data_IF_437512446383
#
_entry.id   IF_437512446383
#
_cell.length_a   1.000
_cell.length_b   1.000
_cell.length_c   1.000
_cell.angle_alpha   90.00
_cell.angle_beta   90.00
_cell.angle_gamma   90.00
#
_symmetry.space_group_name_H-M   'P 1'
#
loop_
_entity.id
_entity.type
_entity.pdbx_description
1 polymer ?
#
# COMPACT_ATOMS: atom_id res chain seq x y z
N UNK A 1 21.81 -1.69 14.24
CA UNK A 1 21.22 -2.18 12.93
C UNK A 1 19.93 -2.81 12.89
N UNK A 2 19.79 -3.30 13.52
CA UNK A 2 18.18 -4.60 13.66
C UNK A 2 17.34 -3.79 13.64
N UNK A 3 16.98 -2.18 14.75
CA UNK A 3 16.03 -1.66 14.42
C UNK A 3 15.60 -1.21 12.68
N UNK A 4 17.18 -0.84 12.08
CA UNK A 4 16.64 -0.43 10.96
C UNK A 4 16.57 -1.62 9.34
N UNK A 5 17.32 -2.80 10.13
CA UNK A 5 16.47 -4.35 9.33
C UNK A 5 15.21 -4.58 9.64
N UNK A 6 14.42 -4.34 10.78
CA UNK A 6 13.24 -4.32 10.94
C UNK A 6 12.37 -3.33 10.48
N UNK A 7 12.52 -2.38 10.58
CA UNK A 7 11.81 -0.98 10.25
C UNK A 7 11.90 -0.53 8.54
N UNK A 8 12.70 -0.76 7.85
CA UNK A 8 13.19 -0.35 6.45
C UNK A 8 13.56 -1.61 5.84
N UNK A 9 14.44 -2.35 6.09
CA UNK A 9 14.79 -3.32 4.73
C UNK A 9 14.04 -4.78 4.62
N UNK A 10 13.37 -5.09 5.71
CA UNK A 10 12.22 -6.07 5.90
C UNK A 10 11.19 -5.55 4.95
N UNK A 11 10.23 -4.16 5.47
CA UNK A 11 9.80 -3.98 4.62
C UNK A 11 9.83 -3.80 3.17
N UNK A 12 11.00 -2.99 2.87
CA UNK A 12 11.28 -3.05 1.49
C UNK A 12 11.06 -4.22 0.79
N UNK A 13 11.63 -5.27 1.23
CA UNK A 13 11.91 -6.64 0.98
C UNK A 13 10.12 -7.43 0.43
N UNK A 14 9.16 -7.22 1.45
CA UNK A 14 8.25 -7.92 1.64
C UNK A 14 7.43 -7.42 0.45
N UNK A 15 7.54 -5.92 -0.33
CA UNK A 15 6.91 -5.00 -1.06
C UNK A 15 7.85 -5.40 -2.17
N UNK A 16 9.26 -5.53 -2.46
CA UNK A 16 9.90 -5.66 -3.59
C UNK A 16 9.53 -7.21 -3.56
N UNK A 17 8.93 -8.18 -2.91
CA UNK A 17 8.85 -9.31 -3.17
C UNK A 17 7.09 -9.43 -3.98
N UNK A 18 6.44 -8.85 -2.94
CA UNK A 18 4.78 -9.13 -3.43
C UNK A 18 4.92 -8.23 -4.84
N UNK A 19 5.37 -7.21 -5.37
CA UNK A 19 5.25 -6.80 -6.07
C UNK A 19 6.45 -7.21 -7.43
N UNK A 20 7.51 -8.46 -7.60
CA UNK A 20 8.12 -8.77 -7.82
C UNK A 20 7.85 -9.50 -9.74
N UNK A 21 6.88 -9.98 -9.49
CA UNK A 21 6.23 -10.37 -10.89
C UNK A 21 5.46 -9.41 -11.41
N UNK A 22 5.19 -8.01 -11.37
CA UNK A 22 4.74 -7.20 -11.37
C UNK A 22 4.93 -6.62 -13.23
N UNK A 23 6.39 -7.20 -13.58
CA UNK A 23 7.16 -7.00 -15.01
C UNK A 23 6.70 -8.35 -15.89
N UNK A 24 6.35 -9.22 -15.21
CA UNK A 24 5.65 -10.72 -16.23
C UNK A 24 4.35 -10.51 -16.43
N UNK A 25 3.50 -10.00 -15.78
CA UNK A 25 2.09 -9.91 -15.71
C UNK A 25 1.92 -8.58 -17.14
N UNK A 26 3.10 -7.21 -16.56
CA UNK A 26 2.67 -6.14 -17.53
C UNK A 26 3.09 -6.46 -18.97
N UNK A 27 4.27 -7.23 -19.17
CA UNK A 27 5.18 -7.40 -20.18
C UNK A 27 5.61 -6.66 -20.84
N UNK A 28 6.66 -6.73 -22.24
CA UNK A 28 7.32 -5.80 -22.89
C UNK A 28 6.72 -4.47 -23.36
N UNK A 29 5.32 -5.11 -23.85
CA UNK A 29 4.86 -3.85 -24.39
C UNK A 29 4.02 -3.10 -23.79
N UNK A 30 3.77 -3.06 -22.65
CA UNK A 30 3.07 -2.25 -21.13
C UNK A 30 4.89 -1.78 -20.99
N UNK A 31 6.06 -2.60 -20.18
CA UNK A 31 7.08 -1.92 -19.71
C UNK A 31 7.25 -0.49 -21.00
N UNK A 32 7.44 -0.53 -22.37
CA UNK A 32 7.83 0.26 -23.14
C UNK A 32 7.19 1.21 -23.38
N UNK A 33 5.63 1.18 -23.17
CA UNK A 33 4.63 2.02 -23.00
C UNK A 33 4.86 2.67 -22.12
N UNK A 34 5.31 2.48 -20.62
CA UNK A 34 5.57 2.97 -19.24
C UNK A 34 6.78 3.88 -19.36
N UNK A 35 8.06 3.41 -20.18
CA UNK A 35 9.30 3.96 -20.06
C UNK A 35 9.26 5.24 -21.03
N UNK A 36 8.29 5.08 -22.45
CA UNK A 36 8.34 5.97 -23.23
C UNK A 36 7.77 7.26 -22.52
N UNK A 37 6.47 6.67 -21.67
CA UNK A 37 5.85 7.70 -21.33
C UNK A 37 6.51 9.12 -19.97
N UNK A 38 7.22 8.19 -19.41
CA UNK A 38 8.02 9.06 -18.24
C UNK A 38 9.24 9.55 -19.01
N UNK A 39 9.90 8.63 -19.91
CA UNK A 39 10.32 9.73 -20.86
C UNK A 39 10.38 10.79 -20.81
N UNK A 40 9.74 10.77 -22.08
CA UNK A 40 8.79 12.28 -22.84
C UNK A 40 8.10 12.98 -21.85
N UNK A 41 7.72 12.36 -21.08
CA UNK A 41 7.08 13.60 -20.24
C UNK A 41 8.20 14.44 -19.16
N UNK A 42 9.07 13.53 -18.87
CA UNK A 42 10.24 14.54 -18.56
C UNK A 42 11.08 15.69 -19.31
N UNK A 43 10.96 14.87 -20.88
CA UNK A 43 11.19 15.91 -21.63
C UNK A 43 10.65 16.79 -22.40
N UNK A 44 9.11 16.50 -22.06
CA UNK A 44 8.29 17.66 -22.53
C UNK A 44 7.00 17.53 -21.57
N UNK A 45 7.44 18.34 -20.18
CA UNK A 45 5.83 18.09 -19.48
C UNK A 45 4.60 18.97 -19.62
N UNK A 46 4.68 19.68 -20.87
CA UNK A 46 3.56 19.97 -20.88
C UNK A 46 2.73 19.61 -22.59
N UNK A 47 3.41 18.71 -23.11
CA UNK A 47 2.95 17.55 -24.47
C UNK A 47 2.60 16.55 -23.52
N UNK A 48 2.99 15.92 -22.42
CA UNK A 48 2.87 14.63 -21.48
C UNK A 48 1.37 14.21 -21.17
N UNK A 49 0.77 13.41 -22.31
CA UNK A 49 -0.52 12.82 -22.12
C UNK A 49 -0.56 11.34 -20.93
N UNK A 50 0.40 11.39 -20.15
CA UNK A 50 0.35 10.14 -19.46
C UNK A 50 -0.45 10.43 -17.89
N UNK A 51 -0.95 11.68 -17.61
CA UNK A 51 -1.92 11.82 -16.35
C UNK A 51 -2.91 11.79 -16.81
N UNK A 52 -3.24 11.93 -18.42
CA UNK A 52 -4.16 11.55 -18.81
C UNK A 52 -4.31 9.77 -19.39
N UNK A 53 -3.47 9.30 -19.64
CA UNK A 53 -3.53 7.86 -19.99
C UNK A 53 -3.85 7.12 -18.40
N UNK A 54 -2.68 7.36 -17.23
CA UNK A 54 -2.81 6.22 -16.01
C UNK A 54 -4.60 7.03 -15.78
N UNK A 55 -4.98 8.18 -15.63
CA UNK A 55 -6.35 8.58 -14.70
C UNK A 55 -7.10 8.20 -15.85
N UNK A 56 -7.00 7.69 -17.03
CA UNK A 56 -8.06 6.57 -17.65
C UNK A 56 -8.46 5.51 -17.58
N UNK A 57 -7.15 4.59 -17.43
CA UNK A 57 -6.81 3.41 -16.84
C UNK A 57 -7.56 3.00 -15.16
N UNK A 58 -7.14 4.39 -14.37
CA UNK A 58 -8.13 4.02 -13.36
C UNK A 58 -9.28 4.38 -13.43
N UNK A 59 -10.23 5.44 -14.21
CA UNK A 59 -11.30 5.32 -14.53
C UNK A 59 -12.29 4.10 -14.95
N UNK A 60 -11.18 3.88 -15.63
CA UNK A 60 -12.01 2.01 -16.38
C UNK A 60 -11.52 1.26 -15.16
N UNK A 61 -10.75 0.95 -14.30
CA UNK A 61 -10.81 0.39 -13.10
C UNK A 61 -11.89 0.44 -12.02
N UNK A 62 -11.78 1.66 -11.75
CA UNK A 62 -12.48 1.87 -10.36
C UNK A 62 -13.39 3.69 -10.50
N UNK A 63 -13.43 4.25 -11.82
CA UNK A 63 -14.12 5.30 -12.06
C UNK A 63 -15.49 5.14 -12.51
N UNK A 64 -16.35 6.33 -11.88
CA UNK A 64 -18.37 5.98 -11.93
C UNK A 64 -18.56 5.40 -12.89
N UNK A 65 -17.89 4.96 -14.10
CA UNK A 65 -18.46 4.51 -15.39
C UNK A 65 -18.82 2.79 -15.25
N UNK A 66 -18.16 2.55 -14.08
CA UNK A 66 -18.54 0.94 -13.54
C UNK A 66 -19.50 1.08 -12.69
N UNK A 67 -20.69 0.29 -12.89
CA UNK A 67 -21.91 0.15 -12.47
C UNK A 67 -21.46 -0.62 -10.63
N UNK A 68 -21.77 -0.11 -9.62
CA UNK A 68 -21.54 -0.32 -8.25
C UNK A 68 -21.08 -1.35 -8.20
N UNK A 69 -21.31 -2.58 -8.73
CA UNK A 69 -21.02 -3.65 -8.80
C UNK A 69 -19.54 -4.52 -9.07
N UNK A 70 -19.63 -3.98 -10.26
CA UNK A 70 -18.42 -3.92 -10.98
C UNK A 70 -16.93 -2.85 -10.28
N UNK A 71 -17.42 -2.40 -9.82
CA UNK A 71 -16.40 -1.20 -8.34
C UNK A 71 -16.37 -2.28 -7.45
N UNK A 72 -17.30 -2.62 -6.70
CA UNK A 72 -17.10 -3.77 -5.34
C UNK A 72 -16.10 -5.00 -6.08
N UNK A 73 -16.43 -5.47 -7.02
CA UNK A 73 -15.42 -6.74 -7.28
C UNK A 73 -14.20 -6.21 -7.98
N UNK A 74 -13.68 -5.26 -8.61
CA UNK A 74 -12.52 -5.10 -8.92
C UNK A 74 -11.68 -5.01 -7.69
N UNK A 75 -12.14 -3.74 -6.68
CA UNK A 75 -11.96 -3.56 -5.32
C UNK A 75 -11.38 -5.37 -4.26
N UNK A 76 -12.41 -6.00 -4.54
CA UNK A 76 -12.13 -7.72 -3.74
C UNK A 76 -10.98 -8.05 -4.13
N UNK A 77 -11.09 -8.13 -5.72
CA UNK A 77 -9.89 -9.09 -6.79
C UNK A 77 -8.25 -8.31 -6.53
N UNK A 78 -8.49 -6.90 -6.52
CA UNK A 78 -7.05 -5.98 -5.92
C UNK A 78 -6.63 -6.36 -4.26
N UNK A 79 -7.86 -6.17 -3.79
CA UNK A 79 -7.60 -6.83 -2.12
C UNK A 79 -7.06 -8.35 -2.01
N UNK A 80 -7.62 -9.19 -2.96
CA UNK A 80 -7.52 -10.33 -2.93
C UNK A 80 -5.85 -11.24 -3.40
N UNK A 81 -5.23 -10.59 -4.32
CA UNK A 81 -4.21 -10.20 -5.12
C UNK A 81 -3.02 -9.75 -4.19
N UNK A 82 -3.16 -8.85 -3.39
CA UNK A 82 -2.12 -8.01 -2.64
C UNK A 82 -2.11 -8.90 -1.19
N UNK A 83 -2.86 -9.61 -0.61
CA UNK A 83 -3.33 -10.13 0.12
C UNK A 83 -2.92 -11.59 0.55
N UNK A 84 -3.12 -12.53 -0.85
CA UNK A 84 -2.36 -13.71 -1.10
C UNK A 84 -0.83 -13.22 -1.24
N UNK A 85 -0.61 -12.51 -2.12
CA UNK A 85 1.06 -12.49 -1.78
C UNK A 85 1.20 -12.00 -0.84
N UNK A 86 0.98 -11.15 0.10
CA UNK A 86 1.92 -11.18 1.51
C UNK A 86 1.48 -12.40 2.39
N UNK A 87 0.31 -12.95 1.88
CA UNK A 87 -0.24 -13.93 3.20
C UNK A 87 1.17 -15.91 2.80
N UNK A 88 1.33 -15.26 1.26
CA UNK A 88 2.42 -16.64 0.53
C UNK A 88 3.98 -16.58 1.09
N UNK A 89 4.39 -15.22 1.69
CA UNK A 89 5.70 -14.42 2.07
C UNK A 89 5.02 -14.96 3.54
N UNK A 90 4.10 -14.93 4.27
CA UNK A 90 4.09 -15.23 5.84
C UNK A 90 3.99 -16.70 6.09
N UNK A 91 3.66 -16.99 4.83
CA UNK A 91 3.05 -18.57 5.82
C UNK A 91 4.01 -19.39 5.25
N UNK A 92 5.36 -19.22 4.02
CA UNK A 92 6.70 -19.71 3.62
C UNK A 92 7.70 -19.43 5.35
N UNK A 93 7.32 -18.30 6.00
CA UNK A 93 8.26 -18.18 6.77
C UNK A 93 8.09 -19.08 8.35
N UNK A 94 6.63 -18.92 8.32
CA UNK A 94 5.82 -19.70 9.64
C UNK A 94 5.37 -20.86 9.30
N UNK A 95 6.64 -21.87 9.66
CA UNK A 95 6.20 -23.37 9.82
C UNK A 95 5.19 -24.20 10.33
N UNK A 96 4.08 -24.46 10.27
CA UNK A 96 2.68 -25.02 10.93
C UNK A 96 1.86 -24.33 10.75
N UNK A 97 1.49 -23.25 9.97
CA UNK A 97 0.17 -22.21 9.74
C UNK A 97 -0.82 -22.67 8.80
N UNK A 98 -0.36 -23.41 7.66
CA UNK A 98 -0.82 -24.58 7.26
C UNK A 98 -1.42 -25.20 7.89
N UNK A 99 -1.53 -25.88 8.81
CA UNK A 99 -2.20 -26.70 9.73
C UNK A 99 -3.42 -25.94 10.51
N UNK A 100 -3.31 -24.66 10.95
CA UNK A 100 -3.83 -23.92 11.71
C UNK A 100 -4.99 -23.57 10.69
N UNK A 101 -5.03 -23.07 9.57
CA UNK A 101 -5.90 -22.56 8.47
C UNK A 101 -6.93 -23.53 8.65
N UNK A 102 -6.77 -25.14 8.60
CA UNK A 102 -8.02 -26.05 8.83
C UNK A 102 -8.65 -26.27 9.77
N UNK A 103 -7.97 -25.12 10.80
CA UNK A 103 -9.40 -24.61 11.81
C UNK A 103 -10.72 -23.41 11.34
N UNK A 104 -11.74 -24.33 11.84
CA UNK A 104 -12.68 -23.19 11.20
C UNK A 104 -12.50 -21.66 12.08
N UNK A 105 -12.64 -21.96 13.39
CA UNK A 105 -11.77 -20.77 14.08
C UNK A 105 -10.53 -19.73 13.57
N UNK A 106 -9.52 -20.26 13.17
CA UNK A 106 -8.71 -19.39 12.37
C UNK A 106 -9.07 -18.70 11.20
N UNK A 107 -9.67 -19.51 10.19
CA UNK A 107 -10.70 -18.85 9.01
C UNK A 107 -11.26 -18.21 9.32
N UNK A 108 -12.22 -18.09 9.94
CA UNK A 108 -13.14 -16.89 10.72
C UNK A 108 -12.55 -15.91 10.92
N UNK A 109 -11.51 -15.86 11.99
CA UNK A 109 -11.05 -14.67 12.63
C UNK A 109 -10.06 -14.42 11.31
N UNK A 110 -9.21 -14.90 10.34
CA UNK A 110 -8.74 -14.63 9.29
C UNK A 110 -9.46 -13.79 8.37
N UNK A 111 -10.36 -14.32 8.25
CA UNK A 111 -11.25 -13.48 6.61
C UNK A 111 -11.91 -12.47 7.23
N UNK A 112 -12.85 -12.52 8.63
CA UNK A 112 -13.70 -11.53 8.94
C UNK A 112 -13.11 -10.35 10.18
N UNK A 113 -12.08 -11.12 10.25
CA UNK A 113 -11.06 -9.82 11.31
C UNK A 113 -9.62 -9.18 10.98
N UNK A 114 -9.75 -9.86 9.42
CA UNK A 114 -8.03 -9.75 8.83
C UNK A 114 -8.45 -9.25 7.58
N UNK A 115 -9.03 -9.93 6.24
CA UNK A 115 -9.32 -9.69 5.07
C UNK A 115 -10.16 -8.47 4.95
N UNK A 116 -11.46 -8.67 5.54
CA UNK A 116 -12.39 -7.71 5.46
C UNK A 116 -12.00 -5.96 5.92
N UNK A 117 -10.95 -6.61 7.09
CA UNK A 117 -10.95 -4.80 6.98
C UNK A 117 -9.49 -4.21 6.03
N UNK A 118 -8.88 -5.34 5.31
CA UNK A 118 -8.21 -4.51 4.37
C UNK A 118 -9.13 -4.30 3.01
N UNK A 119 -9.92 -5.06 2.88
CA UNK A 119 -11.16 -4.83 2.30
C UNK A 119 -12.17 -3.57 1.92
N UNK A 120 -12.62 -3.46 3.18
CA UNK A 120 -13.17 -1.79 3.84
C UNK A 120 -12.14 -0.82 3.52
N UNK A 121 -11.03 -0.80 3.77
CA UNK A 121 -10.19 0.17 3.68
C UNK A 121 -10.03 0.42 2.28
N UNK A 122 -9.78 -0.50 1.45
CA UNK A 122 -9.72 -0.40 0.19
C UNK A 122 -10.45 0.21 -0.39
N UNK A 123 -11.48 -0.09 -0.47
CA UNK A 123 -12.93 0.22 -1.13
C UNK A 123 -13.15 1.55 -0.73
N UNK A 124 -12.89 1.94 0.42
CA UNK A 124 -13.09 3.78 1.04
C UNK A 124 -11.90 4.21 0.47
N UNK A 125 -10.46 3.85 -0.13
CA UNK A 125 -9.35 4.24 -0.98
C UNK A 125 -9.78 4.73 -2.13
N UNK A 126 -10.32 3.38 -2.76
CA UNK A 126 -10.43 3.57 -4.05
C UNK A 126 -11.46 4.23 -4.64
N UNK A 127 -12.59 4.15 -3.37
CA UNK A 127 -14.41 5.86 -3.60
C UNK A 127 -13.06 7.00 -3.37
N UNK A 128 -12.19 7.18 -2.70
CA UNK A 128 -11.87 8.47 -2.51
C UNK A 128 -11.35 8.60 -3.79
N UNK A 129 -10.79 7.41 -5.07
CA UNK A 129 -10.15 8.62 -6.16
C UNK A 129 -10.43 9.84 -6.93
N UNK A 130 -11.89 9.64 -7.27
CA UNK A 130 -12.29 10.97 -8.10
C UNK A 130 -12.13 12.09 -7.11
N UNK A 131 -12.43 12.68 -5.69
CA UNK A 131 -11.68 13.33 -4.92
C UNK A 131 -10.18 13.72 -5.25
N UNK A 132 -9.68 12.61 -4.90
CA UNK A 132 -7.86 12.84 -5.07
C UNK A 132 -7.44 13.36 -6.83
N UNK A 133 -8.26 12.62 -7.53
CA UNK A 133 -7.86 13.06 -8.89
C UNK A 133 -8.36 15.06 -9.41
N UNK A 134 -9.45 15.37 -8.99
CA UNK A 134 -9.49 16.91 -8.67
C UNK A 134 -8.34 17.55 -8.26
N UNK A 135 -8.32 17.01 -6.59
CA UNK A 135 -6.99 18.05 -6.04
C UNK A 135 -5.80 17.83 -7.00
N UNK A 136 -5.37 16.50 -7.49
CA UNK A 136 -3.91 16.60 -8.47
C UNK A 136 -4.36 17.62 -9.71
N UNK A 137 -5.32 17.63 -10.15
CA UNK A 137 -5.45 18.51 -11.13
C UNK A 137 -5.16 20.39 -10.57
N UNK A 138 -5.08 20.71 -9.53
CA UNK A 138 -4.63 21.60 -9.05
C UNK A 138 -3.67 22.33 -7.86
N UNK A 139 -2.90 20.79 -7.41
CA UNK A 139 -2.16 20.87 -7.09
C UNK A 139 -0.69 21.59 -7.32
N UNK A 140 0.05 22.18 -6.87
CA UNK A 140 1.54 22.17 -6.73
C UNK A 140 2.50 21.48 -6.57
N UNK A 141 3.07 21.44 -6.97
CA UNK A 141 4.34 19.87 -6.68
C UNK A 141 4.56 19.57 -5.22
N UNK A 142 4.65 20.73 -4.32
CA UNK A 142 5.26 20.43 -2.84
C UNK A 142 3.38 19.66 -2.52
N UNK A 143 2.53 20.39 -2.56
CA UNK A 143 1.24 19.59 -2.58
C UNK A 143 0.93 18.15 -2.87
N UNK A 144 1.35 17.76 -4.06
CA UNK A 144 1.33 16.44 -4.68
C UNK A 144 2.00 15.66 -3.90
N UNK A 145 3.05 16.05 -3.56
CA UNK A 145 4.09 15.32 -2.61
C UNK A 145 3.45 15.38 -1.47
N UNK A 146 3.14 15.59 -0.27
CA UNK A 146 2.18 15.74 0.68
C UNK A 146 0.78 14.94 0.33
N UNK A 147 0.32 14.54 -0.49
CA UNK A 147 -0.69 13.52 -1.06
C UNK A 147 -0.41 12.54 -0.61
N UNK A 148 0.90 12.16 -1.35
CA UNK A 148 1.22 10.42 -1.31
C UNK A 148 1.67 10.28 0.09
N UNK A 149 1.82 11.30 0.83
CA UNK A 149 2.27 10.97 2.46
C UNK A 149 1.23 11.04 3.02
N UNK A 150 -0.11 11.67 2.94
CA UNK A 150 -1.61 11.27 3.47
C UNK A 150 -1.94 10.49 2.87
N UNK A 151 -1.66 9.43 1.95
CA UNK A 151 -2.49 8.72 1.63
C UNK A 151 -2.12 7.20 2.48
N UNK A 152 -0.12 7.19 2.87
CA UNK A 152 0.12 6.36 3.25
C UNK A 152 -0.71 6.77 5.02
N UNK A 153 -0.80 7.55 5.54
CA UNK A 153 -0.91 8.21 6.82
C UNK A 153 -2.64 7.87 6.95
N UNK A 154 -3.59 8.00 6.08
CA UNK A 154 -5.02 7.46 5.89
C UNK A 154 -5.21 5.96 6.38
N UNK A 155 -4.52 5.31 5.40
CA UNK A 155 -4.43 3.83 5.48
C UNK A 155 -3.64 3.24 6.85
N UNK A 156 -2.73 3.80 7.48
CA UNK A 156 -2.59 3.36 8.50
C UNK A 156 -3.40 3.59 10.04
N UNK A 157 -4.18 5.17 9.29
CA UNK A 157 -5.09 5.51 10.49
C UNK A 157 -5.95 5.02 10.56
N UNK A 158 -6.89 4.54 9.45
CA UNK A 158 -7.78 3.10 9.14
C UNK A 158 -7.93 2.06 9.30
N UNK A 159 -6.36 1.53 9.51
CA UNK A 159 -6.19 0.29 9.66
C UNK A 159 -6.27 0.19 11.66
N UNK A 160 -5.37 0.90 11.96
CA UNK A 160 -5.77 1.43 13.53
C UNK A 160 -7.21 1.47 14.27
N UNK A 161 -7.79 2.52 13.62
CA UNK A 161 -9.14 2.40 13.59
C UNK A 161 -10.13 1.48 13.53
N UNK A 162 -10.06 0.53 12.92
CA UNK A 162 -10.75 -0.38 12.33
C UNK A 162 -10.41 -1.60 13.23
N UNK A 163 -8.83 -1.78 13.32
CA UNK A 163 -8.76 -2.67 14.31
C UNK A 163 -9.14 -2.43 15.53
N UNK A 164 -8.94 -1.69 16.36
CA UNK A 164 -9.88 -1.11 18.02
C UNK A 164 -11.24 -1.47 17.44
N UNK A 165 -11.90 -1.08 16.51
CA UNK A 165 -13.36 -1.20 16.41
C UNK A 165 -13.54 -2.33 16.43
N UNK A 166 -13.12 -3.56 15.65
CA UNK A 166 -13.08 -5.05 15.69
C UNK A 166 -13.23 -5.70 17.41
N UNK A 167 -11.69 -5.40 17.89
CA UNK A 167 -11.29 -5.88 19.27
C UNK A 167 -13.12 -4.50 20.51
N UNK A 168 -13.22 -3.79 19.76
CA UNK A 168 -14.53 -3.40 20.75
C UNK A 168 -15.64 -4.03 20.27
N UNK A 169 -16.50 -4.53 19.09
CA UNK A 169 -17.34 -4.80 18.99
C UNK A 169 -16.94 -6.72 19.70
N UNK A 170 -15.74 -6.97 19.52
CA UNK A 170 -15.84 -8.89 19.90
C UNK A 170 -15.60 -8.28 21.56
N UNK A 171 -15.44 -7.22 22.32
CA UNK A 171 -15.40 -7.34 23.68
C UNK A 171 -17.07 -7.16 24.03
N UNK A 172 -17.94 -6.23 23.12
CA UNK A 172 -19.29 -6.44 23.33
C UNK A 172 -20.28 -7.69 23.46
N UNK A 173 -19.76 -8.40 22.24
CA UNK A 173 -20.11 -9.54 21.71
C UNK A 173 -19.56 -10.49 22.75
N UNK A 174 -18.79 -10.92 23.84
CA UNK A 174 -18.21 -11.52 25.18
C UNK A 174 -17.14 -12.02 24.21
N UNK A 175 -16.68 -12.32 23.02
CA UNK A 175 -15.26 -12.91 22.56
C UNK A 175 -13.92 -12.41 22.49
N UNK A 176 -14.22 -11.00 22.93
CA UNK A 176 -12.44 -11.09 23.40
C UNK A 176 -11.72 -11.22 23.97
N UNK A 177 -12.09 -11.63 25.14
CA UNK A 177 -11.47 -11.98 26.60
C UNK A 177 -10.43 -10.49 27.07
N UNK A 178 -10.72 -9.66 26.96
CA UNK A 178 -10.65 -8.39 27.34
C UNK A 178 -11.55 -7.91 29.02
N UNK A 179 -11.06 -7.42 29.57
CA UNK A 179 -11.77 -7.13 30.82
C UNK A 179 -11.89 -5.36 30.77
N UNK A 180 -12.09 -4.73 29.84
CA UNK A 180 -11.95 -3.35 29.47
C UNK A 180 -11.44 -2.57 28.52
N UNK A 181 -12.34 -1.54 28.04
CA UNK A 181 -12.23 -0.37 27.42
C UNK A 181 -10.82 0.16 26.86
N UNK A 182 -10.18 0.14 28.04
CA UNK A 182 -8.92 0.83 28.25
C UNK A 182 -7.62 -0.49 27.65
N UNK A 183 -7.93 -1.59 28.53
CA UNK A 183 -7.20 -2.96 28.02
C UNK A 183 -7.15 -3.03 26.63
N UNK A 184 -8.18 -2.49 25.60
CA UNK A 184 -8.25 -2.60 24.04
C UNK A 184 -7.39 -1.64 23.56
N UNK A 185 -7.25 -0.55 23.77
CA UNK A 185 -6.38 0.31 23.67
C UNK A 185 -5.21 -0.10 23.71
N UNK A 186 -4.61 -0.51 25.01
CA UNK A 186 -3.32 -0.95 24.88
C UNK A 186 -3.00 -2.22 23.97
N UNK A 187 -4.16 -2.72 24.39
CA UNK A 187 -3.47 -4.33 22.90
C UNK A 187 -3.30 -3.70 21.72
N UNK A 188 -3.86 -2.75 20.96
CA UNK A 188 -3.21 -1.98 19.78
C UNK A 188 -2.07 -1.95 19.48
N UNK A 189 -1.72 -1.70 20.19
CA UNK A 189 0.02 -1.43 20.32
C UNK A 189 0.54 -2.81 20.64
N UNK A 190 0.19 -4.18 21.22
CA UNK A 190 0.92 -4.93 20.79
C UNK A 190 0.34 -5.81 19.54
N UNK A 191 -0.84 -5.09 18.68
CA UNK A 191 -0.66 -5.89 17.68
C UNK A 191 -0.02 -5.28 16.82
N UNK A 192 0.19 -3.87 16.70
CA UNK A 192 1.00 -2.92 15.60
C UNK A 192 2.28 -2.97 15.42
N UNK A 193 3.25 -3.38 16.87
CA UNK A 193 4.72 -3.58 16.81
C UNK A 193 4.88 -4.91 16.33
N UNK A 194 4.45 -5.74 16.36
CA UNK A 194 4.52 -7.01 15.52
C UNK A 194 3.92 -6.92 14.12
N UNK A 195 3.07 -6.38 13.55
CA UNK A 195 2.61 -5.87 12.36
C UNK A 195 3.63 -5.50 11.83
N UNK A 196 3.91 -4.40 12.31
CA UNK A 196 5.04 -3.67 11.41
C UNK A 196 6.13 -4.38 11.19
N UNK A 197 6.73 -5.38 11.88
CA UNK A 197 7.72 -5.95 12.11
C UNK A 197 7.59 -7.01 11.09
N UNK A 198 6.62 -7.64 10.76
CA UNK A 198 6.31 -8.51 10.29
C UNK A 198 5.83 -9.82 11.01
N UNK A 199 6.17 -9.97 12.01
CA UNK A 199 6.12 -11.12 12.74
C UNK A 199 4.61 -11.26 13.47
N UNK A 200 3.19 -11.20 13.01
CA UNK A 200 2.29 -11.55 12.82
C UNK A 200 1.24 -11.35 11.33
N UNK A 201 0.60 -12.07 11.82
CA UNK A 201 -1.08 -12.41 10.55
C UNK A 201 -1.35 -10.84 10.42
N UNK A 202 -1.18 -9.74 11.27
CA UNK A 202 -1.60 -8.29 11.38
C UNK A 202 -0.47 -7.68 10.31
N UNK A 203 0.76 -8.02 10.50
CA UNK A 203 1.60 -7.64 9.57
C UNK A 203 1.35 -8.05 7.88
N UNK A 204 0.56 -9.32 8.18
CA UNK A 204 -0.27 -9.65 6.30
C UNK A 204 -0.58 -8.63 6.06
N UNK A 205 -2.05 -8.33 6.92
CA UNK A 205 -3.19 -7.33 6.70
C UNK A 205 -2.24 -5.59 6.26
N UNK A 206 -1.63 -4.93 7.20
CA UNK A 206 -1.22 -3.94 7.46
C UNK A 206 -0.37 -3.73 5.87
N UNK A 207 0.47 -4.96 5.32
CA UNK A 207 1.58 -4.86 4.05
C UNK A 207 0.79 -4.94 2.70
N UNK A 208 -0.27 -5.81 3.25
CA UNK A 208 -1.51 -5.90 2.15
C UNK A 208 -2.07 -4.42 1.67
N UNK A 209 -2.00 -3.46 2.75
CA UNK A 209 -2.63 -2.08 2.55
C UNK A 209 -1.86 -1.20 1.98
N UNK A 210 -0.26 -1.51 2.38
CA UNK A 210 0.85 -0.74 1.43
C UNK A 210 0.86 -1.06 0.30
N UNK A 211 0.98 -2.62 -0.09
CA UNK A 211 0.61 -3.02 -1.82
C UNK A 211 -0.11 -2.32 -2.33
N UNK A 212 -1.22 -2.39 -2.42
CA UNK A 212 -2.79 -1.71 -2.86
C UNK A 212 -2.46 -0.27 -3.28
N UNK A 213 -1.51 0.27 -2.25
CA UNK A 213 -1.21 2.28 -2.70
C UNK A 213 -0.36 2.21 -3.91
N UNK A 214 0.22 1.13 -4.05
CA UNK A 214 1.44 1.13 -5.25
C UNK A 214 0.56 1.95 -6.86
N UNK A 215 -0.99 1.43 -7.32
CA UNK A 215 -1.18 2.09 -8.20
C UNK A 215 -1.93 3.30 -8.42
N UNK A 216 -1.45 4.16 -6.94
CA UNK A 216 -2.33 5.35 -6.36
C UNK A 216 -0.51 6.50 -6.40
N UNK A 217 0.41 5.48 -5.75
CA UNK A 217 2.07 5.71 -6.21
C UNK A 217 2.06 6.36 -7.23
N UNK A 218 1.82 5.14 -8.44
CA UNK A 218 2.41 5.61 -9.76
C UNK A 218 1.36 6.84 -9.99
N UNK A 219 0.32 7.11 -10.25
CA UNK A 219 -0.36 8.50 -10.30
C UNK A 219 0.64 10.01 -10.26
N UNK A 220 0.35 9.82 -8.84
CA UNK A 220 1.00 10.79 -8.18
C UNK A 220 2.54 11.57 -8.32
N UNK A 221 3.27 10.25 -8.20
CA UNK A 221 4.76 9.94 -9.03
C UNK A 221 4.91 10.35 -10.33
N UNK A 222 3.90 10.20 -11.40
CA UNK A 222 4.16 10.80 -12.64
C UNK A 222 3.93 12.40 -12.33
N UNK A 223 2.71 12.37 -11.21
CA UNK A 223 2.26 14.14 -11.61
C UNK A 223 3.37 14.80 -10.95
N UNK A 224 4.09 14.23 -10.11
CA UNK A 224 5.79 14.95 -9.55
C UNK A 224 6.70 15.32 -10.41
N UNK A 225 6.89 14.24 -11.49
CA UNK A 225 7.71 14.71 -12.40
C UNK A 225 7.30 15.38 -13.40
N UNK A 226 5.74 15.58 -13.80
CA UNK A 226 5.63 16.58 -14.81
C UNK A 226 5.45 18.11 -13.80
N UNK A 227 5.04 18.15 -12.44
CA UNK A 227 5.10 19.41 -11.75
C UNK A 227 6.36 20.09 -11.35
N UNK A 228 7.91 19.30 -11.02
CA UNK A 228 8.93 19.92 -10.70
C UNK A 228 9.79 19.34 -11.09
N UNK A 229 10.90 19.95 -11.91
CA UNK A 229 12.20 19.88 -13.02
C UNK A 229 12.78 19.33 -12.02
N UNK A 230 12.90 20.04 -10.62
CA UNK A 230 14.20 19.65 -9.92
C UNK A 230 13.59 18.01 -8.96
N UNK A 231 12.56 17.59 -9.21
CA UNK A 231 12.56 16.42 -8.72
C UNK A 231 12.10 15.42 -9.66
N UNK A 232 12.03 15.83 -10.98
CA UNK A 232 12.35 14.86 -12.13
C UNK A 232 13.98 15.25 -12.28
N UNK A 233 14.88 15.48 -12.56
CA UNK A 233 16.14 15.03 -12.73
C UNK A 233 16.84 14.80 -12.05
N UNK A 234 16.65 14.54 -9.60
CA UNK A 234 16.74 13.33 -9.20
C UNK A 234 16.17 11.99 -9.49
N UNK A 235 15.07 11.72 -9.58
CA UNK A 235 14.51 10.90 -10.16
C UNK A 235 14.90 10.35 -11.09
N UNK A 236 15.00 11.00 -12.25
CA UNK A 236 15.88 10.27 -13.55
C UNK A 236 17.31 9.99 -13.35
N UNK A 237 18.19 10.30 -12.45
CA UNK A 237 19.16 10.09 -11.60
C UNK A 237 18.84 8.50 -11.53
N UNK A 238 18.26 8.66 -10.17
CA UNK A 238 18.16 7.25 -10.02
C UNK A 238 17.49 5.82 -11.13
N UNK A 239 16.57 6.17 -11.25
CA UNK A 239 16.01 5.47 -12.59
C UNK A 239 17.09 5.27 -13.56
N UNK A 240 17.83 5.72 -13.80
CA UNK A 240 18.96 5.77 -14.87
C UNK A 240 19.95 4.38 -14.10
N UNK A 241 20.24 4.73 -12.95
CA UNK A 241 21.38 3.73 -12.13
C UNK A 241 20.47 2.36 -12.09
N UNK A 242 19.16 2.61 -11.82
CA UNK A 242 18.52 1.37 -11.88
C UNK A 242 18.09 0.72 -13.16
N UNK A 243 18.58 0.93 -14.17
CA UNK A 243 18.57 0.50 -15.38
C UNK A 243 17.29 0.61 -16.38
N UNK A 244 16.19 1.59 -15.94
CA UNK A 244 14.67 2.08 -16.42
C UNK A 244 14.81 1.76 -17.72
N UNK A 245 15.57 2.04 -18.44
CA UNK A 245 15.34 1.50 -20.20
C UNK A 245 15.01 0.27 -20.31
N UNK A 246 15.65 -0.65 -19.44
CA UNK A 246 15.24 -2.33 -20.08
C UNK A 246 14.43 -2.89 -18.73
N UNK A 247 14.36 -2.00 -17.84
CA UNK A 247 13.52 -2.36 -16.53
C UNK A 247 12.52 -1.36 -16.17
N UNK A 248 11.42 -1.42 -16.83
CA UNK A 248 11.14 0.26 -15.94
C UNK A 248 10.27 0.00 -15.07
N UNK A 249 9.33 -1.08 -15.13
CA UNK A 249 8.41 -1.67 -13.97
C UNK A 249 9.37 -1.99 -12.56
N UNK A 250 10.41 -2.79 -13.28
CA UNK A 250 11.11 -2.83 -11.68
C UNK A 250 12.01 -2.04 -11.23
N UNK A 251 12.63 -1.08 -11.68
CA UNK A 251 12.97 0.39 -11.53
C UNK A 251 11.83 1.35 -10.46
N UNK A 252 10.82 1.55 -10.94
CA UNK A 252 9.36 2.53 -10.64
C UNK A 252 9.00 1.55 -9.10
N UNK A 253 8.94 -0.38 -9.26
CA UNK A 253 8.67 -1.03 -7.80
C UNK A 253 9.95 -0.76 -6.77
N UNK A 254 11.22 -0.88 -7.09
CA UNK A 254 11.99 -0.11 -6.41
C UNK A 254 11.79 0.70 -5.15
N UNK A 255 11.45 1.97 -6.15
CA UNK A 255 11.71 3.58 -5.94
C UNK A 255 10.25 3.43 -4.95
N UNK A 256 9.35 2.72 -5.29
CA UNK A 256 8.26 2.44 -4.15
C UNK A 256 8.51 1.82 -3.21
N UNK A 257 9.51 0.42 -3.19
CA UNK A 257 9.82 -0.06 -1.78
C UNK A 257 10.53 1.23 -0.89
N UNK A 258 11.40 1.53 -1.34
CA UNK A 258 12.28 2.60 -0.51
C UNK A 258 11.23 3.55 -0.33
N UNK A 259 9.77 4.27 -0.49
CA UNK A 259 9.00 4.86 -0.03
C UNK A 259 8.27 3.92 0.99
N UNK A 260 7.80 2.75 0.93
CA UNK A 260 7.27 1.91 1.78
C UNK A 260 8.09 1.87 3.23
N UNK A 261 9.78 1.62 3.27
CA UNK A 261 10.71 1.69 3.82
C UNK A 261 10.90 2.68 5.26
N UNK A 262 10.28 4.06 4.19
CA UNK A 262 10.84 5.53 5.11
C UNK A 262 9.36 5.47 5.76
N UNK A 263 8.22 5.17 5.02
CA UNK A 263 6.85 5.36 6.16
C UNK A 263 6.41 3.98 7.16
N UNK A 264 7.41 3.03 6.88
CA UNK A 264 7.76 2.17 8.19
C UNK A 264 8.27 2.53 9.58
N UNK A 265 9.94 3.06 9.13
CA UNK A 265 10.73 3.81 10.16
C UNK A 265 9.61 5.02 10.36
N UNK A 266 9.11 5.73 9.44
CA UNK A 266 8.71 6.92 10.64
C UNK A 266 7.40 6.59 11.49
N UNK A 267 6.32 5.69 11.18
CA UNK A 267 5.29 5.01 11.93
C UNK A 267 6.09 4.24 13.07
N UNK A 268 7.01 3.21 13.36
CA UNK A 268 7.55 2.81 14.18
C UNK A 268 8.07 4.11 15.16
N UNK A 269 8.85 4.90 14.40
CA UNK A 269 9.11 5.88 15.31
C UNK A 269 8.27 6.60 16.28
N UNK A 270 7.19 7.11 15.50
CA UNK A 270 5.94 7.40 16.35
C UNK A 270 5.36 6.39 17.22
N UNK A 271 5.57 5.20 16.94
CA UNK A 271 4.74 4.01 18.07
C UNK A 271 5.89 3.86 19.30
N UNK A 272 7.59 4.50 19.42
CA UNK A 272 8.28 4.41 19.94
C UNK A 272 8.61 5.60 21.13
N UNK A 273 7.71 6.65 20.08
CA UNK A 273 7.40 8.26 20.70
C UNK A 273 6.38 7.82 22.48
N UNK A 274 5.29 7.31 21.51
CA UNK A 274 4.72 6.84 22.18
C UNK A 274 4.47 6.34 23.90
N UNK A 275 5.33 5.41 23.94
CA UNK A 275 5.49 4.45 24.43
C UNK A 275 6.94 5.09 25.73
N UNK A 276 7.35 6.05 25.39
CA UNK A 276 8.08 6.86 26.42
C UNK A 276 7.27 7.61 27.48
N UNK A 277 5.99 7.91 27.12
CA UNK A 277 5.01 8.34 27.66
C UNK A 277 4.43 7.36 28.33
#
# INVERSE_FOLDING_TARGET
MDFLIHNVIIPMFLIGSALSKLDGFIGDAGAKIIYSAIEKTVDSPEKSKIDKVVGDCFDSCFGSNKGAFGFILHVFLITQVCFLSLLSIYTYNNKGLFEQFASVGFLRQFLFQGFLVVYIINFLMYSYYPRLKNKLDTANATSTGYLLFQMFLLNAALFILLTVFIHVVFYYLGWSGHTSLVSIIHSVRNVLLPAISFNSLSGVYLYSLMVSIFPFFLIIFIRLLISSESFSARVMTYLNWLNFKTNPVRAITLLFTVFVGIFCLFLSLMLLVFNSN
#
